data_IF_645832988693
#
_entry.id   IF_645832988693
#
_cell.length_a   1.000
_cell.length_b   1.000
_cell.length_c   1.000
_cell.angle_alpha   90.00
_cell.angle_beta   90.00
_cell.angle_gamma   90.00
#
_symmetry.space_group_name_H-M   'P 1'
#
loop_
_entity.id
_entity.type
_entity.pdbx_description
1 polymer ?
#
# COMPACT_ATOMS: atom_id res chain seq x y z
N UNK A 1 29.71 65.66 -19.93
CA UNK A 1 28.63 64.34 -20.30
C UNK A 1 28.79 63.45 -21.06
N UNK A 2 28.22 62.12 -20.65
CA UNK A 2 28.54 60.86 -21.05
C UNK A 2 28.52 60.91 -22.56
N UNK A 3 29.65 59.93 -23.14
CA UNK A 3 28.86 58.71 -23.89
C UNK A 3 30.14 57.98 -24.08
N UNK A 4 30.70 56.71 -23.87
CA UNK A 4 31.68 55.54 -23.91
C UNK A 4 30.92 54.68 -24.68
N UNK A 5 31.28 54.38 -25.75
CA UNK A 5 30.02 53.00 -26.93
C UNK A 5 31.09 52.15 -26.35
N UNK A 6 30.25 51.18 -25.66
CA UNK A 6 30.35 49.71 -26.55
C UNK A 6 31.25 48.61 -26.81
N UNK A 7 31.20 47.53 -26.55
CA UNK A 7 31.79 46.04 -26.89
C UNK A 7 33.60 46.06 -25.74
N UNK A 8 33.46 45.03 -25.74
CA UNK A 8 34.34 44.01 -25.61
C UNK A 8 33.64 42.60 -24.73
N UNK A 9 33.28 41.95 -25.25
CA UNK A 9 33.81 40.09 -25.68
C UNK A 9 33.01 39.15 -24.66
N UNK A 10 32.29 38.49 -24.94
CA UNK A 10 32.73 37.02 -25.10
C UNK A 10 33.45 36.35 -24.32
N UNK A 11 32.98 35.93 -23.54
CA UNK A 11 33.13 35.03 -21.99
C UNK A 11 32.03 33.81 -22.05
N UNK A 12 31.82 33.03 -23.48
CA UNK A 12 31.43 31.90 -23.53
C UNK A 12 31.92 30.25 -24.58
N UNK A 13 33.18 29.94 -23.75
CA UNK A 13 33.76 28.98 -23.96
C UNK A 13 34.50 28.13 -23.04
N UNK A 14 34.53 26.81 -22.75
CA UNK A 14 35.85 25.75 -22.29
C UNK A 14 34.95 25.59 -20.73
N UNK A 15 34.38 24.86 -20.13
CA UNK A 15 35.18 23.80 -19.94
C UNK A 15 33.96 22.46 -19.81
N UNK A 16 33.45 21.85 -20.89
CA UNK A 16 32.59 20.42 -20.63
C UNK A 16 34.05 19.38 -21.26
N UNK A 17 34.28 18.51 -19.69
CA UNK A 17 35.41 17.44 -20.01
C UNK A 17 35.62 16.92 -18.65
N UNK A 18 34.37 16.06 -18.27
CA UNK A 18 35.07 15.12 -16.95
C UNK A 18 33.74 14.27 -16.52
N UNK A 19 33.93 13.24 -17.55
CA UNK A 19 32.44 12.42 -17.32
C UNK A 19 33.48 11.38 -16.64
N UNK A 20 33.19 11.25 -15.43
CA UNK A 20 33.61 10.18 -14.53
C UNK A 20 32.01 9.42 -13.97
N UNK A 21 31.82 8.26 -14.69
CA UNK A 21 30.68 7.09 -14.71
C UNK A 21 31.10 6.20 -13.98
N UNK A 22 30.95 6.20 -12.81
CA UNK A 22 31.17 5.25 -11.31
C UNK A 22 29.98 5.48 -10.66
N UNK A 23 28.66 5.06 -11.08
CA UNK A 23 27.27 5.15 -10.28
C UNK A 23 26.76 3.79 -11.47
N UNK A 24 26.59 3.31 -10.13
CA UNK A 24 25.14 1.87 -9.58
C UNK A 24 26.21 0.83 -10.12
N UNK A 25 26.76 -0.07 -8.95
CA UNK A 25 27.03 -1.24 -8.71
C UNK A 25 25.63 -1.62 -8.40
N UNK A 26 24.22 -1.69 -8.56
CA UNK A 26 22.86 -2.25 -8.29
C UNK A 26 22.73 -3.67 -8.46
N UNK A 27 23.61 -4.62 -7.98
CA UNK A 27 23.20 -6.08 -7.93
C UNK A 27 22.91 -6.53 -6.54
N UNK A 28 21.65 -6.62 -6.27
CA UNK A 28 20.94 -7.85 -5.72
C UNK A 28 19.82 -7.61 -5.49
N UNK A 29 18.79 -8.45 -6.63
CA UNK A 29 17.48 -8.60 -6.36
C UNK A 29 17.72 -9.88 -5.16
N UNK A 30 16.74 -9.23 -4.27
CA UNK A 30 16.43 -9.63 -2.89
C UNK A 30 15.26 -10.28 -2.67
N UNK A 31 13.98 -10.20 -4.15
CA UNK A 31 13.31 -10.83 -4.31
C UNK A 31 12.78 -12.41 -3.43
N UNK A 32 13.71 -13.12 -3.46
CA UNK A 32 13.42 -14.81 -3.63
C UNK A 32 13.21 -14.66 -1.70
N UNK A 33 13.23 -13.75 -0.54
CA UNK A 33 13.56 -14.48 0.90
C UNK A 33 12.34 -14.45 1.74
N UNK A 34 11.13 -14.25 1.28
CA UNK A 34 9.69 -14.38 1.87
C UNK A 34 8.92 -15.55 1.20
N UNK A 35 10.14 -16.53 2.44
CA UNK A 35 9.58 -18.27 2.32
C UNK A 35 7.97 -18.07 3.10
N UNK A 36 6.85 -18.77 2.95
CA UNK A 36 6.17 -18.99 3.58
C UNK A 36 5.98 -18.94 4.76
N UNK A 37 5.79 -18.17 5.64
CA UNK A 37 5.95 -18.42 7.42
C UNK A 37 3.85 -18.86 7.10
N UNK A 38 4.29 -20.03 7.47
CA UNK A 38 3.15 -20.86 7.78
C UNK A 38 2.71 -20.77 9.35
N UNK A 39 2.44 -19.74 9.62
CA UNK A 39 2.20 -19.25 11.14
C UNK A 39 1.14 -20.69 10.72
N UNK A 40 1.13 -21.39 11.83
CA UNK A 40 0.61 -22.52 11.98
C UNK A 40 -1.46 -22.21 12.01
N UNK A 41 -1.66 -22.70 11.03
CA UNK A 41 -3.14 -22.24 10.64
C UNK A 41 -4.50 -22.28 11.78
N UNK A 42 -4.20 -20.79 12.50
CA UNK A 42 -5.08 -20.55 13.61
C UNK A 42 -6.30 -20.94 13.20
N UNK A 43 -7.09 -21.55 13.01
CA UNK A 43 -8.37 -22.47 12.55
C UNK A 43 -9.43 -21.38 11.83
N UNK A 44 -9.35 -21.11 10.88
CA UNK A 44 -10.50 -20.04 10.00
C UNK A 44 -11.11 -21.36 9.08
N UNK A 45 -12.45 -20.94 10.11
CA UNK A 45 -13.89 -21.72 9.20
C UNK A 45 -14.16 -20.78 8.23
N UNK A 46 -14.26 -21.31 7.58
CA UNK A 46 -14.95 -20.20 6.63
C UNK A 46 -16.72 -20.94 5.92
N UNK A 47 -17.49 -19.77 6.82
CA UNK A 47 -18.84 -19.89 6.52
C UNK A 47 -19.68 -19.52 5.40
N UNK A 48 -20.62 -20.31 4.29
CA UNK A 48 -21.57 -19.85 3.43
C UNK A 48 -22.35 -19.34 4.39
N UNK A 49 -23.19 -17.74 3.02
CA UNK A 49 -23.77 -16.68 3.62
C UNK A 49 -25.05 -17.78 3.88
N UNK A 50 -25.10 -18.66 3.48
CA UNK A 50 -26.87 -19.40 2.92
C UNK A 50 -26.59 -20.49 4.35
N UNK A 51 -25.54 -20.80 4.80
CA UNK A 51 -25.35 -21.48 6.30
C UNK A 51 -25.12 -20.71 7.29
N UNK A 52 -25.57 -19.40 7.22
CA UNK A 52 -25.45 -18.27 8.28
C UNK A 52 -26.80 -18.39 8.90
N UNK A 53 -27.44 -18.73 10.67
CA UNK A 53 -28.46 -19.26 11.08
C UNK A 53 -28.54 -17.51 11.34
N UNK A 54 -29.47 -16.42 10.45
CA UNK A 54 -30.04 -15.66 10.54
C UNK A 54 -31.41 -15.39 12.02
N UNK A 55 -31.20 -14.53 12.69
CA UNK A 55 -32.56 -14.06 13.85
C UNK A 55 -32.59 -12.34 13.74
N UNK A 56 -32.94 -11.93 14.21
CA UNK A 56 -33.68 -10.44 14.70
C UNK A 56 -32.50 -9.79 15.48
N UNK A 57 -31.84 -8.94 15.07
CA UNK A 57 -31.04 -8.29 16.09
C UNK A 57 -31.27 -8.33 17.07
N UNK A 58 -32.40 -7.09 17.42
CA UNK A 58 -33.26 -7.26 18.38
C UNK A 58 -34.25 -7.71 18.60
N UNK A 59 -34.63 -9.06 19.26
CA UNK A 59 -35.84 -9.57 19.31
C UNK A 59 -36.74 -8.86 20.21
N UNK A 60 -37.02 -7.90 21.00
CA UNK A 60 -37.51 -7.19 21.19
C UNK A 60 -38.46 -6.07 20.15
N UNK A 61 -38.12 -5.90 18.76
CA UNK A 61 -38.63 -5.54 17.49
C UNK A 61 -39.30 -6.19 16.68
N UNK A 62 -39.15 -7.74 16.91
CA UNK A 62 -39.48 -8.73 15.94
C UNK A 62 -39.26 -8.21 14.70
N UNK A 63 -40.30 -8.63 13.47
CA UNK A 63 -40.07 -8.36 12.18
C UNK A 63 -39.73 -6.93 12.15
N UNK A 64 -39.81 -5.66 12.75
CA UNK A 64 -38.86 -5.05 12.70
C UNK A 64 -37.69 -4.80 12.67
N UNK A 65 -36.93 -5.49 13.20
CA UNK A 65 -35.68 -5.53 13.55
C UNK A 65 -34.73 -6.15 11.96
N UNK A 66 -33.57 -5.38 11.76
CA UNK A 66 -32.69 -5.98 10.51
C UNK A 66 -32.57 -7.33 11.47
N UNK A 67 -31.84 -8.13 10.17
CA UNK A 67 -31.59 -9.18 10.65
C UNK A 67 -30.37 -9.57 11.72
N UNK A 68 -29.44 -10.25 12.05
CA UNK A 68 -28.00 -10.24 12.28
C UNK A 68 -27.98 -12.48 12.16
N UNK A 69 -26.41 -12.44 11.66
CA UNK A 69 -25.89 -14.06 11.40
C UNK A 69 -25.24 -14.52 12.91
N UNK A 70 -25.62 -15.55 13.12
CA UNK A 70 -24.84 -15.74 14.65
C UNK A 70 -23.74 -16.68 13.65
N UNK A 71 -22.60 -16.27 14.15
CA UNK A 71 -21.35 -17.09 13.91
C UNK A 71 -20.10 -17.59 15.04
N UNK A 72 -20.82 -17.17 15.92
CA UNK A 72 -19.93 -17.67 16.92
C UNK A 72 -21.15 -17.69 18.39
N UNK A 73 -20.82 -18.87 19.29
CA UNK A 73 -21.28 -18.65 20.19
C UNK A 73 -23.06 -18.69 19.99
N UNK A 74 -23.67 -18.42 21.39
CA UNK A 74 -25.40 -18.61 21.80
C UNK A 74 -25.61 -17.19 21.67
N UNK A 75 -25.96 -16.20 21.18
CA UNK A 75 -26.47 -14.74 20.99
C UNK A 75 -27.35 -14.54 22.08
N UNK A 76 -28.52 -15.59 22.56
CA UNK A 76 -29.30 -15.69 23.50
C UNK A 76 -29.28 -16.03 25.03
N UNK A 77 -27.40 -16.11 25.20
CA UNK A 77 -27.21 -16.79 26.49
C UNK A 77 -27.32 -16.05 28.11
#
# INVERSE_FOLDING_TARGET
MTRFRSAFALTSLAVCGALTAASCAVAEDATDRIAPNTTAASGIEIVPVSAVDWEPLNPARGDASPQAGTLWGDRNG
#
